data_IF_694562758181
#
_entry.id   IF_694562758181
#
_cell.length_a   1.000
_cell.length_b   1.000
_cell.length_c   1.000
_cell.angle_alpha   90.00
_cell.angle_beta   90.00
_cell.angle_gamma   90.00
#
_symmetry.space_group_name_H-M   'P 1'
#
loop_
_entity.id
_entity.type
_entity.pdbx_description
1 polymer ?
#
# COMPACT_ATOMS: atom_id res chain seq x y z
N UNK A 1 -43.24 -14.19 24.28
CA UNK A 1 -42.54 -14.76 22.72
C UNK A 1 -41.14 -13.92 22.79
N UNK A 2 -40.23 -14.10 23.23
CA UNK A 2 -38.80 -13.55 23.52
C UNK A 2 -38.15 -13.03 22.31
N UNK A 3 -37.65 -11.80 22.10
CA UNK A 3 -37.11 -11.11 21.03
C UNK A 3 -35.46 -12.29 20.67
N UNK A 4 -35.07 -12.84 20.21
CA UNK A 4 -33.88 -13.47 19.53
C UNK A 4 -32.76 -13.27 19.73
N UNK A 5 -32.88 -11.70 19.33
CA UNK A 5 -31.45 -10.94 19.19
C UNK A 5 -30.62 -10.55 20.60
N UNK A 6 -29.47 -10.37 20.50
CA UNK A 6 -28.66 -10.01 21.46
C UNK A 6 -28.56 -8.35 21.29
N UNK A 7 -28.96 -7.85 22.57
CA UNK A 7 -28.95 -6.13 22.76
C UNK A 7 -27.00 -5.99 22.84
N UNK A 8 -26.46 -5.51 21.39
CA UNK A 8 -25.56 -4.62 20.93
C UNK A 8 -25.45 -3.31 22.02
N UNK A 9 -24.21 -3.14 22.54
CA UNK A 9 -23.97 -1.69 23.84
C UNK A 9 -24.08 -0.89 22.92
N UNK A 10 -24.98 0.45 22.95
CA UNK A 10 -25.28 1.41 22.03
C UNK A 10 -24.05 2.30 21.56
N UNK A 11 -23.54 2.20 20.23
CA UNK A 11 -22.17 2.49 19.83
C UNK A 11 -22.44 4.12 20.12
N UNK A 12 -23.12 4.89 20.72
CA UNK A 12 -23.17 6.62 20.30
C UNK A 12 -22.30 7.18 21.73
N UNK A 13 -22.18 6.39 22.31
CA UNK A 13 -20.86 6.67 23.59
C UNK A 13 -19.45 6.38 23.72
N UNK A 14 -18.80 6.52 22.24
CA UNK A 14 -17.36 7.13 22.48
C UNK A 14 -17.26 8.45 22.24
N UNK A 15 -16.81 9.23 23.08
CA UNK A 15 -16.37 10.27 23.20
C UNK A 15 -15.99 10.46 22.02
N UNK A 16 -16.51 11.72 21.22
CA UNK A 16 -15.72 12.82 20.53
C UNK A 16 -14.52 13.03 21.18
N UNK A 17 -13.13 13.10 20.74
CA UNK A 17 -11.64 13.67 20.92
C UNK A 17 -12.06 14.93 20.95
N UNK A 18 -12.18 15.64 21.36
CA UNK A 18 -12.68 17.06 21.23
C UNK A 18 -11.17 18.01 21.43
N UNK A 19 -10.14 17.29 20.86
CA UNK A 19 -8.49 17.34 20.99
C UNK A 19 -8.28 18.28 19.37
N UNK A 20 -8.25 19.14 19.02
CA UNK A 20 -7.85 20.00 17.68
C UNK A 20 -6.59 19.15 16.84
N UNK A 21 -6.34 18.89 15.89
CA UNK A 21 -5.31 17.66 15.44
C UNK A 21 -4.18 19.46 14.97
N UNK A 22 -2.94 19.13 15.20
CA UNK A 22 -2.05 20.17 15.01
C UNK A 22 -2.30 20.42 13.60
N UNK A 23 -2.93 20.04 12.49
CA UNK A 23 -3.14 20.19 10.99
C UNK A 23 -4.57 21.11 10.93
N UNK A 24 -5.41 21.67 12.22
CA UNK A 24 -6.33 22.39 12.61
C UNK A 24 -6.28 24.04 11.87
N UNK A 25 -4.62 24.26 11.79
CA UNK A 25 -4.28 25.25 12.26
C UNK A 25 -3.58 25.92 10.84
N UNK A 26 -3.80 27.31 10.10
CA UNK A 26 -2.83 28.00 9.05
C UNK A 26 -1.60 28.25 9.34
N UNK A 27 -1.52 28.55 10.36
CA UNK A 27 -0.07 28.86 11.63
C UNK A 27 0.78 27.60 11.37
N UNK A 28 0.30 26.40 11.58
CA UNK A 28 1.22 25.44 11.60
C UNK A 28 2.05 24.97 10.42
N UNK A 29 1.00 25.52 9.31
CA UNK A 29 1.53 25.00 7.67
C UNK A 29 2.62 26.48 7.32
N UNK A 30 2.14 27.42 7.76
CA UNK A 30 3.12 28.68 7.61
C UNK A 30 4.37 28.32 8.13
N UNK A 31 4.18 28.16 9.60
CA UNK A 31 5.22 27.61 9.94
C UNK A 31 6.36 26.73 9.32
N UNK A 32 6.03 25.38 8.95
CA UNK A 32 6.32 23.97 7.98
C UNK A 32 6.81 25.08 7.10
N UNK A 33 6.23 25.62 5.91
CA UNK A 33 7.12 26.23 5.03
C UNK A 33 8.08 27.60 4.94
N UNK A 34 8.26 27.95 6.22
CA UNK A 34 8.80 28.67 6.61
C UNK A 34 10.25 28.33 6.71
N UNK A 35 10.34 27.32 7.60
CA UNK A 35 11.59 26.45 7.29
C UNK A 35 11.93 25.52 6.23
N UNK A 36 11.29 25.86 5.11
CA UNK A 36 11.38 25.21 4.16
C UNK A 36 11.90 26.49 2.64
N UNK A 37 12.53 27.64 3.40
CA UNK A 37 12.54 28.60 2.25
C UNK A 37 13.46 28.26 1.04
N UNK A 38 14.25 27.41 1.33
CA UNK A 38 15.46 26.53 0.27
C UNK A 38 14.70 25.83 -0.94
N UNK A 39 13.79 25.46 -0.44
CA UNK A 39 13.22 24.78 -1.33
C UNK A 39 13.06 25.29 -2.98
N UNK A 40 13.08 25.02 -4.07
CA UNK A 40 12.63 25.51 -5.69
C UNK A 40 10.92 25.95 -5.26
N UNK A 41 10.83 27.48 -6.16
CA UNK A 41 9.21 27.58 -6.12
C UNK A 41 8.42 26.52 -6.39
N UNK A 42 8.86 25.82 -7.28
CA UNK A 42 7.78 25.23 -8.02
C UNK A 42 7.05 23.65 -6.51
N UNK A 43 8.12 23.68 -6.00
CA UNK A 43 7.68 22.36 -4.72
C UNK A 43 6.94 23.47 -3.69
N UNK A 44 7.13 24.51 -3.17
CA UNK A 44 6.88 25.62 -2.48
C UNK A 44 5.00 25.72 -2.70
N UNK A 45 4.85 25.88 -4.41
CA UNK A 45 3.55 26.47 -5.01
C UNK A 45 2.90 24.59 -4.60
N UNK A 46 3.28 23.26 -5.05
CA UNK A 46 2.68 22.13 -5.14
C UNK A 46 2.22 22.13 -3.53
N UNK A 47 3.24 22.50 -2.66
CA UNK A 47 2.77 22.31 -0.93
C UNK A 47 1.85 22.82 -0.61
N UNK A 48 1.82 24.42 -1.07
CA UNK A 48 0.49 25.38 -0.70
C UNK A 48 -0.40 25.25 -1.22
N UNK A 49 -0.59 24.41 -2.91
CA UNK A 49 -2.02 24.32 -3.71
C UNK A 49 -2.54 22.58 -2.73
N UNK A 50 -1.61 21.56 -2.38
CA UNK A 50 -2.03 20.51 -1.76
C UNK A 50 -2.68 20.93 -0.13
N UNK A 51 -2.22 21.94 0.64
CA UNK A 51 -2.38 22.15 1.58
C UNK A 51 -3.74 22.67 1.50
N UNK A 52 -4.21 23.83 0.22
CA UNK A 52 -5.57 24.47 0.36
C UNK A 52 -6.31 23.46 0.02
N UNK A 53 -5.88 22.22 -0.57
CA UNK A 53 -7.06 20.81 -1.33
C UNK A 53 -7.08 20.30 0.42
N UNK A 54 -6.48 19.91 1.04
CA UNK A 54 -6.41 19.41 2.28
C UNK A 54 -7.78 20.11 2.69
N UNK A 55 -7.48 21.47 3.04
CA UNK A 55 -8.39 22.32 4.11
C UNK A 55 -9.74 22.05 3.49
N UNK A 56 -9.68 22.31 2.18
CA UNK A 56 -11.41 22.47 1.06
C UNK A 56 -11.76 21.14 1.50
N UNK A 57 -11.08 19.49 1.27
CA UNK A 57 -11.52 18.32 1.28
C UNK A 57 -12.60 18.23 2.92
N UNK A 58 -13.60 17.95 2.98
CA UNK A 58 -14.62 17.37 4.04
C UNK A 58 -14.30 16.21 3.87
N UNK A 59 -14.27 15.75 5.35
CA UNK A 59 -13.40 14.43 6.22
C UNK A 59 -15.09 13.42 5.62
N UNK A 60 -14.55 12.41 5.06
CA UNK A 60 -15.20 11.29 4.34
C UNK A 60 -16.65 11.03 5.37
N UNK A 61 -17.98 10.86 5.38
CA UNK A 61 -18.73 10.33 6.10
C UNK A 61 -19.11 8.40 5.89
N UNK A 62 -20.00 8.12 6.37
CA UNK A 62 -20.48 7.04 6.72
C UNK A 62 -20.79 6.28 5.26
N UNK A 63 -21.44 7.35 4.29
CA UNK A 63 -22.18 7.30 3.37
C UNK A 63 -21.16 7.31 2.33
N UNK A 64 -20.00 7.96 2.42
CA UNK A 64 -19.07 7.47 0.91
C UNK A 64 -18.66 5.83 0.87
N UNK A 65 -19.06 5.37 -0.67
CA UNK A 65 -18.70 4.00 -0.79
C UNK A 65 -17.88 4.00 -0.84
N UNK A 66 -16.28 4.40 -0.73
CA UNK A 66 -15.03 4.30 -0.82
C UNK A 66 -14.39 4.16 0.65
N UNK A 67 -15.29 4.49 1.83
CA UNK A 67 -15.06 4.19 3.22
C UNK A 67 -16.32 2.99 3.72
N UNK A 68 -16.72 2.24 3.06
CA UNK A 68 -17.68 1.10 3.46
C UNK A 68 -16.86 0.12 3.83
N UNK A 69 -17.34 -0.67 5.24
CA UNK A 69 -16.68 -1.40 6.05
C UNK A 69 -15.93 -0.72 6.91
N UNK A 70 -15.28 0.20 6.24
CA UNK A 70 -13.79 0.98 6.66
C UNK A 70 -14.25 2.20 8.36
N UNK A 71 -13.75 1.24 9.31
CA UNK A 71 -13.98 2.45 10.42
C UNK A 71 -12.85 3.43 10.33
N UNK A 72 -13.26 4.48 10.04
CA UNK A 72 -12.77 6.37 9.76
C UNK A 72 -11.90 5.89 10.82
N UNK A 73 -12.44 6.26 12.01
CA UNK A 73 -12.06 6.59 13.17
C UNK A 73 -10.49 5.91 14.06
N UNK A 74 -9.78 4.79 13.23
CA UNK A 74 -9.05 3.87 13.48
C UNK A 74 -8.07 4.80 12.39
N UNK A 75 -8.42 5.26 11.20
CA UNK A 75 -7.32 5.97 10.22
C UNK A 75 -6.95 7.16 10.70
N UNK A 76 -8.15 8.05 11.63
CA UNK A 76 -8.09 9.18 11.78
C UNK A 76 -6.52 10.48 12.37
N UNK A 77 -6.42 10.87 11.93
CA UNK A 77 -4.74 12.06 12.00
C UNK A 77 -4.99 12.74 13.37
N UNK A 78 -6.25 12.93 14.21
CA UNK A 78 -6.75 13.94 15.07
C UNK A 78 -5.64 13.48 16.50
N UNK A 79 -5.45 12.20 16.46
CA UNK A 79 -4.37 12.16 17.74
C UNK A 79 -2.98 12.60 17.34
N UNK A 80 -3.04 12.69 16.45
CA UNK A 80 -1.33 12.88 16.05
C UNK A 80 -1.08 14.49 17.13
N UNK A 81 0.24 14.46 17.72
CA UNK A 81 0.59 15.40 18.16
C UNK A 81 1.76 16.22 17.85
N UNK A 82 2.30 15.46 17.27
CA UNK A 82 3.80 16.23 16.30
C UNK A 82 4.05 15.71 14.98
N UNK A 83 5.17 16.48 14.02
CA UNK A 83 5.59 15.88 12.67
C UNK A 83 6.55 14.96 13.78
N UNK A 84 7.34 14.09 13.26
CA UNK A 84 8.33 13.30 13.50
C UNK A 84 9.54 14.49 13.40
N UNK A 85 10.63 14.86 13.95
CA UNK A 85 11.87 15.16 14.15
C UNK A 85 13.00 14.46 13.92
N UNK A 86 12.92 13.20 13.96
CA UNK A 86 13.65 11.83 13.38
C UNK A 86 13.76 12.12 12.05
N UNK A 87 15.19 12.64 12.07
CA UNK A 87 16.33 12.16 10.30
C UNK A 87 16.49 10.53 10.29
N UNK A 88 16.62 10.08 8.81
CA UNK A 88 17.29 9.37 8.22
C UNK A 88 15.85 8.40 8.46
N UNK A 89 14.61 8.36 8.79
CA UNK A 89 13.50 7.35 8.09
C UNK A 89 13.70 6.68 7.27
N UNK A 90 14.06 7.41 6.17
CA UNK A 90 14.38 6.43 4.94
C UNK A 90 15.55 6.12 4.44
N UNK A 91 16.03 4.99 4.60
CA UNK A 91 17.60 4.62 4.39
C UNK A 91 18.04 3.43 3.31
N UNK A 92 18.59 3.90 2.04
CA UNK A 92 18.85 3.32 1.04
C UNK A 92 20.03 2.40 0.76
N UNK A 93 20.09 1.64 0.24
CA UNK A 93 21.29 0.42 0.19
C UNK A 93 22.44 1.14 -0.76
N UNK A 94 23.75 1.21 -0.45
CA UNK A 94 24.42 1.46 -1.56
C UNK A 94 24.95 0.96 -2.50
N UNK A 95 24.08 1.33 -3.61
CA UNK A 95 24.55 1.00 -5.04
C UNK A 95 24.92 2.50 -5.78
N UNK A 96 26.56 2.00 -6.06
CA UNK A 96 27.35 2.34 -7.20
C UNK A 96 26.73 1.99 -8.70
N UNK A 97 25.67 2.90 -9.36
CA UNK A 97 25.52 2.55 -10.56
C UNK A 97 25.40 4.29 -11.37
N UNK A 98 26.23 3.81 -12.39
CA UNK A 98 26.83 5.06 -13.26
C UNK A 98 25.07 5.00 -14.04
N UNK A 99 23.93 3.93 -13.91
CA UNK A 99 22.81 3.53 -15.08
C UNK A 99 21.83 4.02 -14.35
N UNK A 100 21.57 4.72 -13.07
CA UNK A 100 20.75 5.01 -12.16
C UNK A 100 21.23 6.34 -11.16
N UNK A 101 20.32 6.71 -10.96
CA UNK A 101 20.32 8.04 -9.63
C UNK A 101 19.33 7.44 -8.79
N UNK A 102 20.22 7.42 -7.82
CA UNK A 102 18.96 6.72 -6.58
C UNK A 102 19.51 7.11 -5.12
N UNK A 103 18.83 8.57 -4.68
CA UNK A 103 19.12 9.20 -3.65
C UNK A 103 17.74 9.62 -2.97
N UNK A 104 18.22 9.87 -1.43
CA UNK A 104 16.51 10.35 -0.66
C UNK A 104 16.81 12.06 -1.37
N UNK A 105 15.22 11.94 -0.75
CA UNK A 105 14.29 12.95 -1.50
C UNK A 105 14.83 14.63 -1.58
N UNK A 106 15.11 14.85 -0.11
CA UNK A 106 15.90 15.76 -0.08
C UNK A 106 17.11 16.70 -1.40
N UNK A 107 17.97 15.67 -0.72
CA UNK A 107 19.19 15.74 -1.67
C UNK A 107 18.60 15.93 -3.41
N UNK A 108 17.95 15.00 -3.63
CA UNK A 108 17.48 15.09 -5.15
C UNK A 108 16.90 16.49 -5.37
N UNK A 109 16.25 16.79 -4.39
CA UNK A 109 15.47 18.41 -4.87
C UNK A 109 16.77 19.51 -4.53
N UNK A 110 17.65 19.44 -3.60
CA UNK A 110 18.84 20.23 -3.73
C UNK A 110 19.83 19.94 -4.77
N UNK A 111 19.85 18.93 -5.60
CA UNK A 111 20.66 18.58 -6.72
C UNK A 111 20.49 18.37 -7.93
N UNK A 112 19.01 18.38 -8.13
CA UNK A 112 18.24 18.02 -9.44
C UNK A 112 16.78 18.92 -9.41
N UNK A 113 16.52 19.89 -8.72
CA UNK A 113 15.52 20.62 -9.09
C UNK A 113 14.30 20.25 -9.74
N UNK A 114 15.00 20.88 -11.14
CA UNK A 114 14.15 20.66 -12.20
C UNK A 114 13.58 19.45 -12.92
N UNK A 115 14.58 18.27 -12.81
CA UNK A 115 14.23 17.06 -13.01
C UNK A 115 13.22 16.13 -12.16
N UNK A 116 13.15 16.83 -10.89
CA UNK A 116 12.03 16.37 -10.17
C UNK A 116 10.58 16.83 -10.60
N UNK A 117 10.36 18.05 -10.93
CA UNK A 117 9.29 18.74 -11.15
C UNK A 117 8.59 18.47 -12.31
N UNK A 118 9.23 17.26 -13.15
CA UNK A 118 8.34 16.95 -14.52
C UNK A 118 7.99 15.54 -14.41
N UNK A 119 8.08 14.60 -12.86
CA UNK A 119 8.10 13.38 -12.68
C UNK A 119 6.94 13.14 -11.45
N UNK A 120 6.69 14.31 -10.98
CA UNK A 120 5.70 14.81 -9.81
C UNK A 120 4.24 14.71 -10.12
N UNK A 121 3.21 13.44 -9.78
CA UNK A 121 2.10 13.41 -10.28
C UNK A 121 1.40 14.35 -9.16
N UNK A 122 0.33 14.71 -9.62
CA UNK A 122 -0.26 16.05 -8.89
C UNK A 122 -1.60 15.04 -8.53
N UNK A 123 -1.98 14.56 -8.93
CA UNK A 123 -3.56 13.76 -8.59
C UNK A 123 -3.27 12.34 -7.81
N UNK A 124 -3.95 12.22 -6.78
CA UNK A 124 -3.85 11.14 -5.80
C UNK A 124 -4.39 9.96 -6.86
N UNK A 125 -4.27 8.95 -6.16
CA UNK A 125 -5.40 7.66 -6.37
C UNK A 125 -6.60 7.75 -6.74
N UNK A 126 -7.28 8.71 -5.74
CA UNK A 126 -8.67 8.88 -5.06
C UNK A 126 -9.53 7.82 -5.18
N UNK A 127 -9.02 7.43 -4.05
CA UNK A 127 -9.52 5.61 -3.32
C UNK A 127 -10.80 5.97 -2.44
N UNK A 128 -10.87 6.89 -1.94
CA UNK A 128 -11.31 7.50 -0.58
C UNK A 128 -10.39 8.60 0.46
N UNK A 129 -9.53 8.44 0.78
CA UNK A 129 -8.88 8.98 1.80
C UNK A 129 -7.73 10.31 0.95
N UNK A 130 -8.78 10.93 -0.16
CA UNK A 130 -8.29 11.81 -0.65
C UNK A 130 -7.58 13.28 0.10
N UNK A 131 -8.52 13.21 1.00
CA UNK A 131 -7.77 14.72 2.58
C UNK A 131 -6.47 14.22 3.05
N UNK A 132 -6.66 12.82 3.27
CA UNK A 132 -4.99 12.03 3.75
C UNK A 132 -4.04 12.57 2.64
N UNK A 133 -3.65 11.77 1.29
CA UNK A 133 -3.46 12.06 0.55
C UNK A 133 -2.72 13.67 -0.16
N UNK A 134 -3.50 14.99 0.00
CA UNK A 134 -3.36 15.81 0.20
C UNK A 134 -2.39 16.63 1.56
N UNK A 135 -3.03 15.83 2.68
CA UNK A 135 -1.92 16.33 3.89
C UNK A 135 -0.47 16.14 3.79
N UNK A 136 -0.59 14.29 3.29
CA UNK A 136 1.08 13.70 2.75
C UNK A 136 1.53 15.10 1.93
N UNK A 137 0.94 14.80 0.50
CA UNK A 137 1.88 16.05 -0.54
C UNK A 137 1.88 17.10 0.26
N UNK A 138 1.19 18.02 1.08
CA UNK A 138 1.40 19.06 1.64
C UNK A 138 2.72 19.26 2.42
N UNK A 139 2.99 18.08 3.29
CA UNK A 139 4.04 17.92 4.54
C UNK A 139 5.22 17.14 4.20
N UNK A 140 4.88 15.92 3.16
CA UNK A 140 6.20 15.07 2.69
C UNK A 140 7.42 15.77 2.80
N UNK A 141 8.25 15.42 3.89
CA UNK A 141 9.88 15.92 4.07
C UNK A 141 10.86 14.66 3.97
N UNK A 142 10.56 13.54 4.42
CA UNK A 142 11.12 12.67 3.63
C UNK A 142 10.88 11.78 2.50
N UNK A 143 11.63 10.91 2.03
CA UNK A 143 11.24 9.74 0.73
C UNK A 143 12.60 9.71 -0.25
N UNK A 144 12.27 8.90 -1.13
CA UNK A 144 13.28 9.18 -2.08
C UNK A 144 13.31 9.22 -3.54
N UNK A 145 14.27 9.07 -4.18
CA UNK A 145 13.96 9.06 -5.77
C UNK A 145 14.84 8.05 -6.55
N UNK A 146 14.32 7.56 -7.22
CA UNK A 146 15.19 6.15 -7.78
C UNK A 146 14.64 6.43 -9.22
N UNK A 147 15.48 6.70 -10.04
CA UNK A 147 15.37 7.25 -11.76
C UNK A 147 16.52 6.45 -12.16
N UNK A 148 16.70 5.50 -14.11
CA UNK A 148 17.28 4.52 -14.44
C UNK A 148 17.28 5.88 -15.31
N UNK A 149 18.83 5.36 -16.37
CA UNK A 149 19.02 6.08 -17.85
C UNK A 149 18.12 4.94 -18.73
N UNK A 150 18.08 5.57 -20.13
CA UNK A 150 17.49 4.57 -21.08
C UNK A 150 18.26 3.39 -21.45
N UNK A 151 17.98 2.47 -21.93
CA UNK A 151 18.58 1.17 -21.90
C UNK A 151 19.24 0.81 -21.07
N UNK A 152 19.17 0.73 -19.34
CA UNK A 152 19.84 0.27 -18.10
C UNK A 152 19.35 -1.00 -18.05
N UNK A 153 20.17 -1.65 -17.95
CA UNK A 153 19.66 -3.04 -17.07
C UNK A 153 20.33 -3.23 -16.11
N UNK A 154 19.71 -3.43 -15.01
CA UNK A 154 20.59 -3.55 -13.39
C UNK A 154 19.67 -4.50 -12.45
N UNK A 155 20.38 -5.24 -12.51
CA UNK A 155 19.98 -6.79 -12.07
C UNK A 155 20.45 -6.87 -10.60
N UNK A 156 20.82 -6.09 -9.62
CA UNK A 156 20.97 -5.72 -8.10
C UNK A 156 19.63 -4.98 -7.48
N UNK A 157 19.36 -5.49 -6.70
CA UNK A 157 17.53 -5.16 -6.13
C UNK A 157 18.32 -3.30 -5.49
N UNK A 158 17.41 -2.36 -6.14
CA UNK A 158 17.44 -1.36 -4.60
C UNK A 158 17.13 -1.68 -3.57
N UNK A 159 17.63 -1.43 -2.48
CA UNK A 159 17.00 -1.55 -0.89
C UNK A 159 16.63 -0.25 -0.38
N UNK A 160 15.31 -0.08 0.29
CA UNK A 160 14.71 0.82 0.56
C UNK A 160 14.46 0.61 2.39
N UNK A 161 14.73 0.96 3.21
CA UNK A 161 14.04 0.36 4.09
C UNK A 161 13.55 1.95 4.76
N UNK A 162 12.10 2.07 4.92
CA UNK A 162 11.50 2.83 6.01
C UNK A 162 11.25 2.97 7.11
N UNK A 163 11.18 3.81 8.01
CA UNK A 163 11.44 3.79 9.72
C UNK A 163 10.24 4.56 10.28
N UNK A 164 9.67 3.45 10.56
CA UNK A 164 8.28 3.95 11.31
C UNK A 164 8.68 4.97 12.75
N UNK A 165 8.38 6.39 12.69
CA UNK A 165 9.38 7.03 13.93
C UNK A 165 8.46 7.04 15.22
N UNK A 166 8.84 7.12 16.58
CA UNK A 166 8.41 6.62 17.89
C UNK A 166 7.83 7.92 17.83
N UNK A 167 7.11 7.23 19.14
CA UNK A 167 5.85 8.15 19.79
C UNK A 167 4.42 8.50 18.92
N UNK A 168 3.54 9.33 19.55
CA UNK A 168 2.46 9.74 19.31
C UNK A 168 2.91 10.82 17.99
N UNK A 169 3.99 9.99 17.26
CA UNK A 169 4.18 11.40 15.76
C UNK A 169 3.99 10.80 14.62
N UNK A 170 4.35 11.13 13.45
CA UNK A 170 3.66 11.24 12.32
C UNK A 170 5.45 11.53 11.11
N UNK A 171 5.76 10.55 10.25
CA UNK A 171 6.43 11.16 9.39
C UNK A 171 5.13 10.93 8.00
N UNK A 172 5.56 12.16 7.36
CA UNK A 172 4.91 11.87 5.51
C UNK A 172 6.20 12.05 4.72
N UNK A 173 5.99 11.10 3.78
CA UNK A 173 7.00 10.67 2.49
C UNK A 173 6.43 10.82 1.12
N UNK A 174 6.91 11.14 0.69
CA UNK A 174 7.18 11.23 -1.32
C UNK A 174 7.97 10.53 -1.42
N UNK A 175 7.54 9.43 -2.52
CA UNK A 175 8.62 8.55 -3.00
C UNK A 175 8.65 8.53 -4.48
N UNK A 176 9.30 8.21 -5.14
CA UNK A 176 9.48 8.64 -6.87
C UNK A 176 10.18 7.46 -7.49
N UNK A 177 9.51 6.38 -8.39
CA UNK A 177 10.49 5.68 -9.25
C UNK A 177 10.15 6.21 -10.72
N UNK A 178 11.29 6.76 -11.66
CA UNK A 178 10.86 6.39 -13.10
C UNK A 178 11.92 5.39 -13.96
N UNK A 179 10.97 4.56 -14.30
CA UNK A 179 11.84 3.68 -14.98
C UNK A 179 11.96 3.87 -16.64
N UNK A 180 13.54 4.54 -16.89
CA UNK A 180 13.31 4.96 -18.51
C UNK A 180 13.00 3.94 -19.63
N UNK A 181 12.80 4.74 -20.69
CA UNK A 181 12.28 3.57 -21.89
C UNK A 181 13.63 2.37 -22.11
N UNK A 182 13.28 1.37 -22.01
CA UNK A 182 13.98 -0.19 -22.42
C UNK A 182 15.06 -0.20 -21.26
N UNK A 183 14.12 0.13 -20.36
CA UNK A 183 15.11 -0.36 -18.58
C UNK A 183 14.62 -1.21 -17.81
N UNK A 184 15.39 -2.07 -16.99
CA UNK A 184 14.85 -3.04 -16.05
C UNK A 184 15.63 -2.60 -14.90
N UNK A 185 14.59 -2.60 -13.74
CA UNK A 185 15.11 -2.28 -12.54
C UNK A 185 14.40 -3.75 -11.41
N UNK A 186 15.06 -3.79 -10.21
CA UNK A 186 13.85 -4.60 -9.05
C UNK A 186 14.22 -3.74 -7.76
N UNK A 187 13.56 -3.41 -6.96
CA UNK A 187 13.03 -2.73 -6.05
C UNK A 187 12.40 -3.48 -4.86
N UNK A 188 13.35 -3.70 -3.86
CA UNK A 188 12.90 -3.75 -2.65
C UNK A 188 12.82 -2.84 -1.22
N UNK A 189 11.27 -3.19 -1.02
CA UNK A 189 11.27 -2.28 0.35
C UNK A 189 10.59 -2.37 1.47
N UNK A 190 11.30 -1.88 2.85
CA UNK A 190 10.68 -2.96 3.51
C UNK A 190 10.48 -1.79 4.78
N UNK A 191 9.29 -1.70 5.30
CA UNK A 191 8.35 -0.98 6.53
C UNK A 191 8.78 -1.67 7.70
N UNK A 192 9.94 -1.06 9.03
CA UNK A 192 9.67 -1.46 10.10
C UNK A 192 9.97 -0.31 11.37
N UNK A 193 9.14 -0.87 12.50
CA UNK A 193 9.16 0.48 13.22
C UNK A 193 10.63 0.71 13.73
N UNK A 194 11.24 1.74 14.80
CA UNK A 194 12.53 1.69 15.12
C UNK A 194 12.45 1.02 15.83
N UNK A 195 11.47 1.03 17.01
CA UNK A 195 11.63 -0.18 18.08
C UNK A 195 10.12 -0.76 18.07
N UNK A 196 10.21 -2.01 18.93
CA UNK A 196 9.07 -2.56 19.31
C UNK A 196 7.43 -2.26 20.08
N UNK A 197 8.04 -0.77 20.76
CA UNK A 197 7.27 -0.79 21.72
C UNK A 197 6.83 0.78 21.34
N UNK A 198 6.78 1.44 20.37
CA UNK A 198 6.55 2.90 19.56
C UNK A 198 5.22 2.63 18.87
N UNK A 199 4.56 3.97 19.07
CA UNK A 199 3.24 4.14 18.33
C UNK A 199 3.58 4.75 17.64
N UNK A 200 3.94 4.60 16.29
CA UNK A 200 4.56 5.76 15.35
C UNK A 200 2.76 5.70 14.17
N UNK A 201 2.94 6.50 13.41
CA UNK A 201 2.32 6.89 12.31
C UNK A 201 3.02 7.07 10.93
N UNK A 202 2.70 6.80 10.05
CA UNK A 202 2.95 7.25 8.59
C UNK A 202 2.24 7.24 7.81
N UNK A 203 2.08 8.49 6.58
CA UNK A 203 1.66 8.50 5.40
C UNK A 203 2.93 8.56 4.50
N UNK A 204 2.56 7.77 3.33
CA UNK A 204 3.34 7.68 2.05
C UNK A 204 2.62 7.57 0.83
N UNK A 205 3.76 8.68 -0.01
CA UNK A 205 2.91 8.73 -1.46
C UNK A 205 4.18 7.84 -2.53
N UNK A 206 3.47 6.99 -3.16
CA UNK A 206 4.67 6.13 -4.12
C UNK A 206 4.10 6.98 -5.48
N UNK A 207 5.10 7.31 -6.48
CA UNK A 207 4.70 7.36 -7.77
C UNK A 207 5.48 6.70 -8.51
N UNK A 208 5.02 6.16 -9.35
CA UNK A 208 6.06 5.42 -10.91
C UNK A 208 5.44 5.03 -12.03
N UNK A 209 6.78 5.79 -12.58
CA UNK A 209 6.14 6.09 -14.62
C UNK A 209 7.03 5.15 -14.88
N UNK A 210 6.79 4.38 -15.90
CA UNK A 210 7.65 3.25 -16.70
C UNK A 210 7.39 3.80 -17.92
N UNK A 211 8.83 3.97 -18.56
CA UNK A 211 8.61 4.58 -20.10
C UNK A 211 8.20 3.03 -20.79
N UNK A 212 8.72 3.51 -22.21
CA UNK A 212 8.37 2.42 -23.16
C UNK A 212 9.29 0.85 -23.16
N UNK A 213 8.51 -0.25 -23.37
CA UNK A 213 9.28 -1.11 -23.25
C UNK A 213 9.92 -1.72 -21.86
N UNK A 214 9.49 -0.63 -20.38
CA UNK A 214 10.66 -0.47 -19.18
C UNK A 214 9.82 -2.11 -18.23
N UNK A 215 10.80 -2.30 -17.59
CA UNK A 215 10.27 -3.62 -16.53
C UNK A 215 10.87 -3.09 -15.24
N UNK A 216 9.78 -3.11 -14.27
CA UNK A 216 10.17 -2.92 -12.95
C UNK A 216 9.92 -4.03 -11.82
N UNK A 217 10.07 -4.84 -11.31
CA UNK A 217 9.90 -6.13 -10.40
C UNK A 217 9.84 -4.84 -8.84
N UNK A 218 9.10 -4.77 -8.24
CA UNK A 218 8.82 -4.49 -6.74
C UNK A 218 8.12 -5.31 -5.79
N UNK A 219 9.16 -5.47 -4.55
CA UNK A 219 8.19 -6.12 -3.24
C UNK A 219 8.21 -5.56 -2.31
N UNK A 220 6.88 -5.06 -1.98
CA UNK A 220 7.38 -4.49 -0.62
C UNK A 220 7.04 -5.12 0.57
N UNK A 221 7.87 -5.05 1.86
CA UNK A 221 7.45 -5.85 2.98
C UNK A 221 6.99 -5.12 4.33
N UNK A 222 6.02 -4.95 4.66
CA UNK A 222 5.74 -4.29 5.74
C UNK A 222 5.47 -4.84 6.83
N UNK A 223 6.15 -4.55 7.99
CA UNK A 223 6.42 -5.65 8.88
C UNK A 223 6.70 -4.58 10.27
N UNK A 224 6.11 -3.21 10.13
CA UNK A 224 5.57 -2.41 11.43
C UNK A 224 5.22 -2.60 12.36
N UNK A 225 5.25 -2.62 14.25
CA UNK A 225 4.61 -3.03 15.35
C UNK A 225 3.10 -2.75 15.28
N UNK A 226 2.71 -3.50 16.22
CA UNK A 226 1.04 -3.72 15.96
C UNK A 226 0.39 -2.57 16.31
N UNK A 227 1.25 -1.26 16.92
CA UNK A 227 0.35 -0.19 17.62
C UNK A 227 0.42 1.20 16.46
N UNK A 228 1.06 0.92 14.95
CA UNK A 228 1.66 1.72 13.96
C UNK A 228 -0.27 1.93 13.11
N UNK A 229 -0.36 3.11 13.15
CA UNK A 229 -1.19 3.42 12.14
C UNK A 229 -0.65 4.03 11.00
N UNK A 230 -0.81 3.09 9.32
CA UNK A 230 0.01 3.31 8.20
C UNK A 230 -0.96 4.19 7.02
N UNK A 231 -0.82 4.88 6.05
CA UNK A 231 -1.40 5.27 4.97
C UNK A 231 -0.73 5.07 3.82
N UNK A 232 -0.52 4.44 2.94
CA UNK A 232 0.09 3.99 1.85
C UNK A 232 -0.50 4.54 0.04
N UNK A 233 -0.71 5.75 -0.46
CA UNK A 233 -0.91 5.79 -1.85
C UNK A 233 -0.04 5.72 -2.83
N UNK A 234 -0.40 5.26 -3.76
CA UNK A 234 0.44 4.46 -5.06
C UNK A 234 -0.28 4.63 -6.34
N UNK A 235 0.50 5.04 -7.06
CA UNK A 235 0.02 5.48 -8.68
C UNK A 235 1.03 5.00 -9.53
N UNK A 236 0.76 4.55 -9.97
CA UNK A 236 1.51 3.18 -11.44
C UNK A 236 0.99 4.45 -12.17
N UNK A 237 2.23 4.42 -13.48
CA UNK A 237 1.47 4.95 -14.44
C UNK A 237 2.72 3.76 -15.68
N UNK A 238 2.03 3.24 -16.67
CA UNK A 238 2.68 2.24 -17.65
C UNK A 238 2.69 2.72 -18.99
N UNK A 239 3.76 2.88 -19.60
CA UNK A 239 4.14 3.31 -21.09
C UNK A 239 3.65 2.16 -21.83
N UNK A 240 3.89 2.16 -22.96
CA UNK A 240 3.78 1.19 -24.45
C UNK A 240 5.03 0.18 -23.91
N UNK A 241 4.12 -0.78 -24.13
CA UNK A 241 5.16 -2.39 -23.87
C UNK A 241 5.65 -2.90 -22.79
N UNK A 242 5.60 -1.99 -21.58
CA UNK A 242 6.13 -1.93 -20.05
C UNK A 242 5.51 -2.85 -19.26
N UNK A 243 5.76 -3.38 -18.55
CA UNK A 243 5.49 -4.36 -17.41
C UNK A 243 5.83 -3.93 -16.62
N UNK A 244 5.16 -3.86 -14.78
CA UNK A 244 5.09 -3.77 -13.63
C UNK A 244 4.57 -5.07 -12.96
N UNK A 245 5.58 -5.66 -12.03
CA UNK A 245 4.94 -6.66 -11.22
C UNK A 245 5.43 -5.88 -9.62
N UNK A 246 4.15 -5.54 -8.98
CA UNK A 246 4.31 -5.04 -7.81
C UNK A 246 3.44 -6.15 -6.68
N UNK A 247 3.99 -6.76 -5.78
CA UNK A 247 4.33 -7.35 -4.27
C UNK A 247 4.05 -6.80 -3.47
N UNK A 248 3.39 -6.97 -2.94
CA UNK A 248 2.94 -6.22 -1.22
C UNK A 248 2.91 -7.51 -0.30
N UNK A 249 3.56 -7.27 0.48
CA UNK A 249 3.46 -8.28 2.05
C UNK A 249 3.41 -7.45 3.45
N UNK A 250 1.81 -7.46 3.94
CA UNK A 250 1.24 -6.78 5.14
C UNK A 250 1.42 -8.13 6.22
N UNK A 251 2.00 -7.87 7.31
CA UNK A 251 2.05 -8.65 8.12
C UNK A 251 2.34 -7.77 9.39
N UNK A 252 2.83 -6.37 9.59
CA UNK A 252 2.41 -5.83 10.60
C UNK A 252 1.54 -4.57 11.40
N UNK A 253 1.71 -3.41 11.82
CA UNK A 253 1.04 -2.11 11.82
C UNK A 253 -0.51 -2.76 12.53
N UNK A 254 -0.90 -2.07 13.04
CA UNK A 254 -2.41 -2.18 13.65
C UNK A 254 -3.58 -1.83 12.83
N UNK A 255 -3.20 -0.48 11.81
CA UNK A 255 -4.01 -0.34 10.93
C UNK A 255 -3.13 0.24 9.53
N UNK A 256 -3.58 -0.30 8.88
CA UNK A 256 -3.19 -0.18 7.15
C UNK A 256 -4.39 0.20 6.30
N UNK A 257 -4.51 1.20 5.70
CA UNK A 257 -4.77 1.66 4.28
C UNK A 257 -4.14 1.88 2.86
N UNK A 258 -4.14 1.10 2.20
CA UNK A 258 -3.70 1.08 0.87
C UNK A 258 -4.21 1.33 -0.15
N UNK A 259 -4.26 2.93 -1.14
CA UNK A 259 -4.71 3.05 -1.86
C UNK A 259 -3.72 3.09 -2.91
N UNK A 260 -4.09 1.71 -4.02
CA UNK A 260 -3.38 1.61 -5.13
C UNK A 260 -4.65 1.74 -6.80
N UNK A 261 -3.61 2.85 -7.72
CA UNK A 261 -4.07 3.02 -8.76
C UNK A 261 -3.12 2.38 -10.12
N UNK A 262 -3.17 1.66 -10.60
CA UNK A 262 -2.52 1.45 -12.02
C UNK A 262 -3.14 1.85 -13.50
N UNK A 263 -2.58 2.91 -13.94
CA UNK A 263 -3.08 3.62 -15.16
C UNK A 263 -2.04 2.84 -16.56
N UNK A 264 -2.41 2.11 -17.03
CA UNK A 264 -2.07 1.28 -18.67
C UNK A 264 -2.05 2.58 -19.58
N UNK A 265 -1.31 3.12 -19.29
CA UNK A 265 -1.46 4.56 -20.80
C UNK A 265 -1.18 4.15 -22.17
N UNK A 266 -0.03 3.27 -22.13
CA UNK A 266 0.73 2.74 -23.05
C UNK A 266 0.18 1.21 -23.96
N UNK A 267 -0.15 1.57 -25.27
CA UNK A 267 -0.46 -0.04 -25.57
C UNK A 267 0.43 -1.23 -25.11
N UNK A 268 -0.19 -1.94 -24.80
CA UNK A 268 0.74 -3.21 -24.50
C UNK A 268 0.99 -3.52 -22.83
N UNK A 269 0.77 -2.52 -22.66
CA UNK A 269 1.51 -2.36 -21.06
C UNK A 269 0.98 -3.46 -20.18
N UNK A 270 1.33 -3.52 -18.91
CA UNK A 270 0.97 -5.52 -18.58
C UNK A 270 1.31 -5.41 -17.40
N UNK A 271 0.12 -5.14 -16.27
CA UNK A 271 0.27 -5.08 -14.52
C UNK A 271 0.03 -5.84 -13.92
N UNK A 272 0.49 -6.78 -13.27
CA UNK A 272 0.55 -7.51 -12.15
C UNK A 272 0.83 -6.99 -10.83
N UNK A 273 -0.20 -6.94 -9.84
CA UNK A 273 -0.21 -6.63 -8.33
C UNK A 273 -0.85 -7.32 -7.78
N UNK A 274 0.41 -8.28 -6.74
CA UNK A 274 0.12 -9.15 -6.08
C UNK A 274 -0.13 -8.74 -4.43
N UNK A 275 -1.06 -8.99 -3.41
CA UNK A 275 -1.28 -9.03 -2.10
C UNK A 275 -0.67 -9.88 -1.03
N UNK A 276 -0.89 -9.74 -0.34
CA UNK A 276 -0.70 -10.69 1.23
C UNK A 276 -0.63 -10.03 2.50
N UNK A 277 -2.14 -9.90 2.94
CA UNK A 277 -2.23 -9.66 4.54
C UNK A 277 -2.13 -10.77 5.45
N UNK A 278 -1.65 -11.12 6.23
CA UNK A 278 -1.65 -11.95 7.80
C UNK A 278 -2.30 -10.93 8.92
N UNK A 279 -3.12 -11.18 8.95
CA UNK A 279 -3.49 -10.29 10.36
C UNK A 279 -3.91 -11.22 11.25
N UNK A 280 -3.57 -10.46 12.77
CA UNK A 280 -4.02 -11.87 13.95
C UNK A 280 -4.68 -10.12 14.95
N UNK A 281 -5.09 -10.52 16.04
CA UNK A 281 -5.39 -9.77 17.15
C UNK A 281 -6.68 -8.28 16.45
N UNK A 282 -6.50 -7.52 17.01
CA UNK A 282 -7.27 -6.28 16.04
C UNK A 282 -7.12 -5.51 14.95
N UNK A 283 -6.27 -6.03 13.84
CA UNK A 283 -5.21 -5.79 12.75
C UNK A 283 -6.31 -5.51 11.64
N UNK A 284 -6.37 -4.64 11.52
CA UNK A 284 -7.20 -4.17 9.90
C UNK A 284 -6.42 -3.80 8.56
N UNK A 285 -6.36 -4.01 7.83
CA UNK A 285 -6.07 -4.02 6.41
C UNK A 285 -6.91 -3.42 5.37
N UNK A 286 -7.10 -2.79 4.97
CA UNK A 286 -8.27 -1.85 3.80
C UNK A 286 -7.44 -1.51 2.34
N UNK A 287 -7.59 -2.22 1.64
CA UNK A 287 -6.73 -2.73 0.41
C UNK A 287 -8.17 -1.78 -0.66
N UNK A 288 -7.51 -0.95 -1.20
CA UNK A 288 -8.70 0.01 -2.56
C UNK A 288 -7.48 -0.07 -3.70
N UNK A 289 -8.41 -0.79 -4.50
CA UNK A 289 -7.49 -0.55 -5.88
C UNK A 289 -8.23 -0.16 -6.61
N UNK A 290 -7.26 0.47 -7.96
CA UNK A 290 -8.33 1.38 -8.82
C UNK A 290 -7.05 0.72 -10.81
N UNK A 291 -7.37 -0.17 -11.02
CA UNK A 291 -6.72 -0.65 -12.57
C UNK A 291 -7.21 -0.57 -14.03
N UNK A 292 -6.94 1.00 -14.00
CA UNK A 292 -7.34 1.89 -15.47
C UNK A 292 -6.38 1.15 -16.81
N UNK A 293 -7.51 0.41 -18.12
CA UNK A 293 -7.16 0.49 -18.99
C UNK A 293 -7.45 1.57 -20.16
N UNK A 294 -6.58 2.32 -20.80
CA UNK A 294 -6.91 3.39 -21.32
C UNK A 294 -6.01 3.23 -22.32
N UNK A 295 -5.26 1.96 -23.33
CA UNK A 295 -5.00 1.65 -24.24
C UNK A 295 -5.29 0.63 -24.68
N UNK A 296 -5.25 -0.11 -25.83
CA UNK A 296 -5.43 -1.11 -26.31
C UNK A 296 -4.28 -1.84 -25.75
N UNK A 297 -4.68 -3.52 -25.86
CA UNK A 297 -4.00 -4.93 -26.23
C UNK A 297 -3.20 -4.80 -24.60
N UNK A 298 -3.90 -4.22 -23.52
CA UNK A 298 -2.92 -4.30 -22.11
C UNK A 298 -4.02 -5.67 -21.48
N UNK A 299 -2.92 -6.12 -20.29
CA UNK A 299 -3.16 -6.83 -19.39
C UNK A 299 -2.97 -6.38 -17.91
N UNK A 300 -3.84 -6.90 -16.95
CA UNK A 300 -3.51 -6.82 -15.52
C UNK A 300 -4.21 -7.97 -15.03
N UNK A 301 -3.60 -8.28 -13.90
CA UNK A 301 -3.72 -9.77 -12.93
C UNK A 301 -3.27 -9.04 -11.68
N UNK A 302 -4.53 -9.22 -10.64
CA UNK A 302 -4.74 -8.95 -9.69
C UNK A 302 -4.92 -10.05 -8.26
N UNK A 303 -3.98 -10.03 -7.60
CA UNK A 303 -3.90 -11.29 -6.78
C UNK A 303 -4.20 -10.43 -5.56
N UNK A 304 -5.01 -10.63 -4.48
CA UNK A 304 -4.95 -10.40 -2.88
C UNK A 304 -5.64 -11.77 -1.90
N UNK A 305 -4.29 -11.85 -1.06
CA UNK A 305 -4.82 -13.00 -0.57
C UNK A 305 -4.64 -12.87 0.57
N UNK A 306 -5.30 -13.05 2.05
CA UNK A 306 -5.59 -12.46 3.26
C UNK A 306 -5.60 -14.16 4.32
N UNK A 307 -4.52 -14.31 5.17
CA UNK A 307 -5.32 -15.13 6.51
C UNK A 307 -5.72 -14.44 7.68
N UNK A 308 -6.32 -14.44 8.32
CA UNK A 308 -7.22 -13.92 9.17
C UNK A 308 -7.47 -14.95 10.45
N UNK A 309 -6.90 -13.82 11.68
CA UNK A 309 -6.85 -15.00 13.04
C UNK A 309 -7.41 -13.79 13.95
N UNK A 310 -8.07 -14.32 15.03
CA UNK A 310 -8.22 -13.33 16.09
C UNK A 310 -9.58 -12.58 15.84
N UNK A 311 -9.74 -11.34 16.08
CA UNK A 311 -10.88 -10.41 15.48
C UNK A 311 -10.13 -9.37 14.21
N UNK A 312 -9.53 -10.52 13.77
CA UNK A 312 -8.33 -9.48 12.19
C UNK A 312 -9.36 -9.61 11.64
N UNK A 313 -9.19 -7.86 10.84
CA UNK A 313 -9.94 -7.54 9.45
C UNK A 313 -9.54 -7.32 8.39
N UNK A 314 -9.74 -7.88 6.88
CA UNK A 314 -9.40 -7.04 5.62
C UNK A 314 -10.45 -6.70 4.95
N UNK A 315 -10.43 -5.66 4.26
CA UNK A 315 -11.26 -5.17 3.67
C UNK A 315 -10.54 -4.77 2.34
N UNK A 316 -11.51 -5.52 1.31
CA UNK A 316 -10.88 -5.27 -0.14
C UNK A 316 -11.64 -4.75 -1.06
N UNK A 317 -11.32 -3.45 -1.75
CA UNK A 317 -12.39 -2.82 -2.65
C UNK A 317 -11.52 -2.84 -4.06
N UNK A 318 -11.46 -3.35 -4.92
CA UNK A 318 -11.31 -3.35 -6.29
C UNK A 318 -11.71 -2.63 -7.65
N UNK A 319 -11.36 -1.79 -8.37
CA UNK A 319 -12.69 -1.97 -9.48
C UNK A 319 -10.93 -2.12 -10.84
N UNK A 320 -11.68 -2.76 -11.70
CA UNK A 320 -10.72 -2.57 -13.32
C UNK A 320 -12.24 -1.81 -13.86
N UNK A 321 -11.06 -0.75 -14.73
CA UNK A 321 -11.84 -0.18 -16.05
C UNK A 321 -10.92 0.17 -16.92
N UNK A 322 -12.17 -0.65 -17.76
CA UNK A 322 -11.64 -0.55 -19.20
C UNK A 322 -12.17 0.90 -20.22
N UNK A 323 -11.67 2.04 -20.82
CA UNK A 323 -11.89 2.91 -21.25
C UNK A 323 -11.76 2.36 -22.99
N UNK A 324 -13.33 3.13 -23.29
CA UNK A 324 -14.13 3.13 -24.94
C UNK A 324 -12.65 2.40 -25.58
N UNK A 325 -11.68 2.87 -25.92
CA UNK A 325 -10.47 2.36 -27.06
C UNK A 325 -9.53 1.71 -26.48
N UNK A 326 -9.63 1.19 -25.21
CA UNK A 326 -9.12 -0.05 -24.87
C UNK A 326 -9.69 -1.39 -25.21
N UNK A 327 -9.18 -2.10 -26.43
CA UNK A 327 -9.67 -2.88 -27.28
C UNK A 327 -8.90 -4.34 -26.59
N UNK A 328 -8.99 -5.53 -26.45
CA UNK A 328 -8.58 -6.12 -26.25
C UNK A 328 -7.59 -6.76 -24.99
N UNK A 329 -8.25 -5.70 -23.97
CA UNK A 329 -8.02 -5.76 -22.59
C UNK A 329 -7.69 -7.43 -22.49
N UNK A 330 -7.14 -7.89 -21.57
CA UNK A 330 -7.36 -8.74 -20.77
C UNK A 330 -7.17 -8.61 -18.98
N UNK A 331 -8.03 -8.56 -18.52
CA UNK A 331 -7.78 -8.27 -16.81
C UNK A 331 -8.86 -8.90 -15.87
N UNK A 332 -7.77 -9.54 -15.01
CA UNK A 332 -8.17 -10.54 -13.68
C UNK A 332 -8.19 -9.58 -12.49
N UNK A 333 -9.10 -9.94 -11.87
CA UNK A 333 -9.12 -9.65 -10.22
C UNK A 333 -9.61 -11.08 -9.15
N UNK A 334 -8.44 -11.00 -8.06
CA UNK A 334 -9.01 -12.31 -7.47
C UNK A 334 -8.55 -11.89 -6.24
N UNK A 335 -9.28 -11.58 -5.35
CA UNK A 335 -9.67 -11.42 -3.58
C UNK A 335 -9.98 -12.86 -2.70
N UNK A 336 -8.88 -13.74 -1.90
CA UNK A 336 -9.23 -14.97 -1.64
C UNK A 336 -8.77 -14.93 0.13
N UNK A 337 -9.59 -15.47 0.92
CA UNK A 337 -9.51 -14.85 2.47
C UNK A 337 -9.95 -16.05 3.15
N UNK A 338 -8.82 -16.35 3.74
CA UNK A 338 -8.50 -17.75 4.20
C UNK A 338 -8.80 -17.08 6.01
N UNK A 339 -10.15 -17.44 6.80
CA UNK A 339 -10.55 -17.41 7.74
C UNK A 339 -10.02 -18.53 9.07
N UNK A 340 -9.07 -18.18 9.62
CA UNK A 340 -8.12 -19.63 10.78
C UNK A 340 -9.27 -19.15 11.96
N UNK A 341 -10.44 -18.05 11.98
CA UNK A 341 -11.17 -18.82 13.28
C UNK A 341 -12.31 -17.51 13.05
N UNK A 342 -13.49 -17.97 14.16
CA UNK A 342 -15.18 -17.32 14.03
C UNK A 342 -14.96 -16.18 13.96
N UNK A 343 -14.20 -14.99 14.63
CA UNK A 343 -14.03 -13.89 14.94
C UNK A 343 -13.32 -12.92 13.99
N UNK A 344 -12.58 -13.67 12.79
CA UNK A 344 -11.97 -12.70 12.28
C UNK A 344 -12.80 -12.73 10.76
N UNK A 345 -12.60 -11.53 10.35
CA UNK A 345 -13.42 -10.67 9.30
C UNK A 345 -13.11 -10.33 7.81
N UNK A 346 -13.68 -10.94 6.88
CA UNK A 346 -13.23 -10.18 5.30
C UNK A 346 -14.46 -9.75 4.61
N UNK A 347 -14.27 -8.71 4.30
CA UNK A 347 -15.10 -7.59 3.19
C UNK A 347 -14.57 -7.79 1.86
N UNK A 348 -15.35 -7.61 0.84
CA UNK A 348 -14.66 -7.63 -0.29
C UNK A 348 -15.97 -7.37 -1.28
N UNK A 349 -15.39 -6.49 -1.94
CA UNK A 349 -16.47 -5.54 -2.99
C UNK A 349 -15.19 -5.18 -4.52
N UNK A 350 -15.48 -6.45 -4.94
CA UNK A 350 -14.80 -6.23 -6.66
C UNK A 350 -15.88 -5.82 -7.25
N UNK A 351 -15.42 -4.74 -7.88
CA UNK A 351 -16.01 -4.29 -9.28
C UNK A 351 -15.73 -4.38 -11.13
N UNK A 352 -16.05 -3.71 -11.86
CA UNK A 352 -15.86 -3.91 -13.11
C UNK A 352 -16.56 -2.77 -13.79
N UNK A 353 -15.71 -1.89 -14.71
CA UNK A 353 -16.14 -0.34 -15.31
C UNK A 353 -15.72 -0.74 -16.61
N UNK A 354 -16.79 -1.23 -17.64
CA UNK A 354 -16.10 -1.51 -19.19
C UNK A 354 -16.55 -1.35 -19.89
N UNK A 355 -16.15 0.02 -20.79
CA UNK A 355 -16.61 -0.02 -21.85
C UNK A 355 -16.42 0.06 -23.09
N UNK A 356 -15.52 -0.37 -23.56
CA UNK A 356 -14.74 -1.31 -24.46
C UNK A 356 -15.74 -2.27 -25.07
N UNK A 357 -15.65 -2.82 -26.41
CA UNK A 357 -16.13 -4.13 -27.02
C UNK A 357 -14.66 -4.92 -26.82
N UNK A 358 -14.68 -6.65 -27.57
CA UNK A 358 -13.67 -7.10 -27.24
C UNK A 358 -12.85 -7.32 -26.24
N UNK A 359 -13.04 -7.74 -25.07
CA UNK A 359 -12.05 -7.71 -24.24
C UNK A 359 -12.49 -8.95 -22.93
N UNK A 360 -11.49 -9.32 -22.49
CA UNK A 360 -11.31 -10.52 -21.26
C UNK A 360 -11.32 -10.02 -19.91
N UNK A 361 -12.61 -9.68 -19.14
CA UNK A 361 -12.39 -9.63 -17.50
C UNK A 361 -13.52 -10.04 -17.27
N UNK A 362 -12.47 -10.11 -15.59
CA UNK A 362 -13.16 -11.11 -14.95
C UNK A 362 -12.55 -10.93 -13.53
N UNK A 363 -13.60 -10.73 -12.18
CA UNK A 363 -13.31 -10.89 -11.11
C UNK A 363 -14.06 -12.11 -10.29
N UNK A 364 -13.16 -12.27 -9.13
CA UNK A 364 -13.56 -13.65 -8.16
C UNK A 364 -13.37 -13.00 -6.42
N UNK A 365 -14.15 -13.37 -5.59
CA UNK A 365 -13.72 -13.25 -4.29
C UNK A 365 -14.52 -14.66 -3.65
N UNK A 366 -13.55 -15.04 -2.79
CA UNK A 366 -13.63 -15.85 -2.15
C UNK A 366 -13.73 -15.90 -0.41
N UNK A 367 -14.28 -16.80 0.39
CA UNK A 367 -13.71 -16.50 1.78
C UNK A 367 -14.30 -17.79 2.24
N UNK A 368 -13.17 -18.59 2.97
CA UNK A 368 -13.35 -19.82 3.64
C UNK A 368 -12.55 -20.06 5.04
N UNK A 369 -12.67 -21.20 5.56
CA UNK A 369 -11.72 -21.69 6.76
C UNK A 369 -10.98 -22.27 6.16
N UNK A 370 -10.34 -23.24 6.85
CA UNK A 370 -9.02 -24.34 6.97
C UNK A 370 -10.51 -25.33 6.17
N UNK A 371 -10.02 -25.93 5.33
CA UNK A 371 -10.87 -27.35 4.66
C UNK A 371 -10.60 -28.46 5.67
N UNK A 372 -11.77 -28.73 6.60
CA UNK A 372 -11.73 -29.69 7.64
C UNK A 372 -10.80 -31.29 6.79
N UNK A 373 -11.18 -31.75 5.81
CA UNK A 373 -10.88 -32.58 5.28
C UNK A 373 -8.92 -32.64 4.65
N UNK A 374 -8.30 -31.55 4.46
CA UNK A 374 -7.44 -31.66 4.50
C UNK A 374 -6.46 -31.58 6.43
N UNK A 375 -7.31 -30.94 6.24
CA UNK A 375 -6.61 -30.44 8.34
C UNK A 375 -6.79 -32.09 8.96
N UNK A 376 -7.37 -32.86 8.95
CA UNK A 376 -8.31 -33.92 9.54
C UNK A 376 -6.84 -35.29 8.37
N UNK A 377 -6.94 -35.12 7.08
CA UNK A 377 -5.07 -35.84 6.55
C UNK A 377 -4.32 -35.46 7.19
N UNK A 378 -3.74 -34.33 7.50
CA UNK A 378 -2.70 -33.74 8.11
C UNK A 378 -2.50 -34.83 9.93
N UNK A 379 -3.73 -34.31 10.18
CA UNK A 379 -4.10 -34.49 11.93
C UNK A 379 -3.63 -36.26 12.03
N UNK A 380 -4.28 -37.18 10.85
CA UNK A 380 -4.02 -38.44 10.89
C UNK A 380 -2.46 -38.64 10.52
N UNK A 381 -1.79 -38.33 9.90
CA UNK A 381 -0.20 -38.50 9.69
C UNK A 381 0.19 -37.68 11.25
N UNK A 382 -0.13 -37.86 12.02
CA UNK A 382 0.24 -37.55 13.79
C UNK A 382 1.17 -35.73 13.55
N UNK A 383 0.61 -34.86 12.43
CA UNK A 383 0.84 -33.21 12.50
C UNK A 383 -0.24 -33.01 13.69
N UNK A 384 0.77 -32.42 14.69
CA UNK A 384 0.00 -31.52 15.33
C UNK A 384 -0.76 -30.49 14.79
N UNK A 385 -2.17 -30.04 15.50
CA UNK A 385 -2.96 -29.55 14.96
C UNK A 385 -2.46 -28.35 14.67
N UNK A 386 -1.61 -27.29 15.74
CA UNK A 386 -1.44 -25.98 15.14
C UNK A 386 -0.16 -25.39 13.88
N UNK A 387 0.63 -27.40 14.05
CA UNK A 387 1.60 -27.33 13.00
C UNK A 387 0.75 -27.56 11.42
N UNK A 388 -0.36 -27.91 11.38
CA UNK A 388 -1.83 -28.48 10.47
C UNK A 388 -1.71 -27.46 9.92
N UNK A 389 -2.37 -26.65 10.94
CA UNK A 389 -3.49 -25.33 10.42
C UNK A 389 -1.73 -24.08 9.90
N UNK A 390 -0.64 -24.19 10.44
CA UNK A 390 -0.01 -23.58 9.80
C UNK A 390 0.92 -23.73 8.24
N UNK A 391 0.87 -25.03 8.17
CA UNK A 391 1.26 -25.48 7.14
C UNK A 391 0.33 -25.49 5.97
N UNK A 392 -1.06 -25.57 6.49
CA UNK A 392 -1.94 -25.05 5.18
C UNK A 392 -2.13 -23.79 4.89
N UNK A 393 -2.13 -22.66 6.38
CA UNK A 393 -1.64 -21.45 5.83
C UNK A 393 -0.43 -20.38 5.17
N UNK A 394 0.11 -21.50 5.14
CA UNK A 394 1.63 -20.84 4.32
C UNK A 394 1.20 -21.61 2.79
N UNK A 395 0.57 -22.65 2.56
CA UNK A 395 0.12 -23.30 1.58
C UNK A 395 -0.18 -22.17 0.44
N UNK A 396 -1.64 -21.80 1.22
CA UNK A 396 -2.33 -20.94 0.68
C UNK A 396 -1.58 -19.04 0.65
N UNK A 397 -0.53 -18.77 1.48
CA UNK A 397 0.10 -17.43 1.19
C UNK A 397 1.31 -17.67 0.02
N UNK A 398 1.56 -18.64 -0.44
CA UNK A 398 3.05 -18.93 -0.78
C UNK A 398 2.55 -18.71 -2.42
N UNK A 399 1.21 -18.52 -2.73
CA UNK A 399 1.26 -18.84 -4.11
C UNK A 399 1.43 -17.10 -4.54
N UNK A 400 1.45 -15.99 -3.52
CA UNK A 400 1.63 -14.24 -3.38
C UNK A 400 3.62 -14.53 -3.42
N UNK A 401 3.90 -14.85 -2.57
CA UNK A 401 5.40 -15.32 -2.04
C UNK A 401 5.72 -15.25 -3.26
N UNK A 402 5.58 -15.98 -3.94
CA UNK A 402 6.49 -16.57 -4.68
C UNK A 402 6.43 -15.86 -5.91
N UNK A 403 5.74 -15.07 -6.01
CA UNK A 403 5.75 -13.76 -6.87
C UNK A 403 6.74 -12.88 -6.80
N UNK A 404 7.56 -12.80 -5.93
CA UNK A 404 8.37 -11.93 -5.54
C UNK A 404 9.65 -12.29 -6.45
N UNK A 405 9.80 -13.42 -7.06
CA UNK A 405 10.90 -13.86 -7.67
C UNK A 405 12.41 -13.82 -7.67
N UNK A 406 12.62 -14.09 -6.27
CA UNK A 406 14.03 -13.65 -5.91
C UNK A 406 14.56 -14.85 -4.71
N UNK A 407 14.30 -15.65 -4.75
CA UNK A 407 14.45 -17.24 -3.96
C UNK A 407 15.63 -16.38 -2.04
N UNK A 408 16.07 -15.67 -2.02
CA UNK A 408 16.83 -15.50 -1.00
C UNK A 408 15.63 -14.85 0.00
N UNK A 409 14.99 -13.76 -1.03
CA UNK A 409 13.61 -13.03 -0.40
C UNK A 409 12.73 -13.47 0.05
N UNK A 410 12.55 -14.52 -0.81
CA UNK A 410 10.95 -15.60 -0.90
C UNK A 410 11.40 -16.00 0.40
N UNK A 411 12.75 -17.09 1.09
CA UNK A 411 12.75 -17.34 2.48
C UNK A 411 13.14 -16.50 3.79
N UNK A 412 13.10 -15.17 3.73
CA UNK A 412 13.36 -14.08 4.35
C UNK A 412 11.81 -13.96 4.54
N UNK A 413 10.88 -13.62 3.31
CA UNK A 413 9.36 -13.56 3.73
C UNK A 413 8.79 -14.50 4.23
N UNK A 414 9.44 -15.70 4.13
CA UNK A 414 8.35 -17.01 4.74
C UNK A 414 8.98 -16.97 6.17
N UNK A 415 10.27 -16.78 6.28
CA UNK A 415 10.74 -16.88 7.44
C UNK A 415 10.06 -15.63 8.48
N UNK A 416 9.68 -14.49 8.03
CA UNK A 416 8.95 -13.29 9.24
C UNK A 416 7.54 -13.92 9.21
N UNK A 417 6.75 -14.37 8.13
CA UNK A 417 5.32 -15.35 7.98
C UNK A 417 5.19 -16.47 9.16
N UNK A 418 5.92 -17.13 9.22
CA UNK A 418 6.35 -18.30 10.09
C UNK A 418 6.74 -17.77 11.43
N UNK A 419 7.58 -17.11 11.66
CA UNK A 419 7.97 -16.27 13.29
C UNK A 419 6.47 -15.20 13.61
N UNK A 420 5.57 -15.01 12.84
CA UNK A 420 4.36 -14.34 13.24
C UNK A 420 3.39 -15.65 13.42
N UNK A 421 2.93 -16.68 12.59
CA UNK A 421 2.60 -17.45 13.21
C UNK A 421 2.73 -18.52 14.50
N UNK A 422 4.47 -18.32 14.94
CA UNK A 422 4.76 -19.03 15.68
C UNK A 422 4.15 -18.17 17.13
N UNK A 423 4.12 -17.31 16.84
CA UNK A 423 3.56 -16.32 18.33
C UNK A 423 1.91 -16.01 18.46
N UNK A 424 1.20 -16.54 17.58
CA UNK A 424 -0.22 -17.10 17.58
C UNK A 424 -0.80 -17.90 18.34
N UNK A 425 0.35 -19.09 18.26
CA UNK A 425 0.12 -20.20 19.05
C UNK A 425 0.35 -20.69 20.22
N UNK A 426 1.51 -19.28 20.15
CA UNK A 426 2.19 -19.22 22.21
C UNK A 426 1.42 -18.38 22.80
#
# INVERSE_FOLDING_TARGET
MGNPFPNFPDMQTLQESTGKSIFDTDQFFSTFASERSWEPGWLADHRSDAWEKFRKYKEPTLKDENWRFSPKHLFSLANVQNLSSEKDLVQLSAIESDQALFQNLDKMILDFPNELSSITDQTGPDLGATQTYFLTSALADNGFFLGTRINAEIKEPFVIEHKIPKGESITFEKNVIHIAPFSSAIVFEFINSVDSSSRGNASSTLNVTLGESANLVRVLVQNANTDTTLHQFENFSLGRDSTLRNVTIHIGASHCRSETKGDLIGRGASFENFSLFMGSGNQLFDQRTRQVHSSPDCTSNLLSKNALNDQAKSIFSGLIKVEEVASNTNAYQTNRNLLLCNDAEADSLPGLEILANEVKCSHGATTSKIDEQELFYLLSRGIPLSSAEKLISLGFLDEVIEKANNEDLIEKIRAVIESKFDSLTS
#
